data_IF_132167814042
#
_entry.id   IF_132167814042
#
_cell.length_a   1.000
_cell.length_b   1.000
_cell.length_c   1.000
_cell.angle_alpha   90.00
_cell.angle_beta   90.00
_cell.angle_gamma   90.00
#
_symmetry.space_group_name_H-M   'P 1'
#
loop_
_entity.id
_entity.type
_entity.pdbx_description
1 polymer ?
#
# COMPACT_ATOMS: atom_id res chain seq x y z
N UNK A 1 -7.06 35.28 -7.67
CA UNK A 1 -7.84 34.40 -8.14
C UNK A 1 -7.36 33.15 -7.11
N UNK A 2 -8.32 33.17 -6.36
CA UNK A 2 -7.73 31.74 -5.22
C UNK A 2 -7.16 30.26 -5.54
N UNK A 3 -6.31 29.87 -5.37
CA UNK A 3 -5.73 28.53 -5.88
C UNK A 3 -5.11 28.19 -4.82
N UNK A 4 -5.62 26.73 -5.51
CA UNK A 4 -5.53 25.41 -4.28
C UNK A 4 -4.60 24.15 -4.83
N UNK A 5 -3.89 23.57 -4.13
CA UNK A 5 -2.96 22.46 -4.39
C UNK A 5 -3.55 21.45 -5.57
N UNK A 6 -3.31 21.27 -6.78
CA UNK A 6 -3.82 19.97 -7.44
C UNK A 6 -3.70 19.00 -6.92
N UNK A 7 -4.99 17.79 -6.70
CA UNK A 7 -5.12 16.57 -6.67
C UNK A 7 -4.18 15.69 -7.02
N UNK A 8 -3.14 16.30 -8.58
CA UNK A 8 -2.46 15.00 -8.44
C UNK A 8 -1.27 15.49 -7.89
N UNK A 9 -1.50 16.27 -6.80
CA UNK A 9 0.19 16.48 -6.16
C UNK A 9 0.29 16.14 -4.69
N UNK A 10 1.16 15.50 -3.73
CA UNK A 10 0.77 14.98 -2.56
C UNK A 10 2.11 15.71 -1.93
N UNK A 11 2.22 17.30 -1.11
CA UNK A 11 2.91 17.39 -0.19
C UNK A 11 3.08 16.43 1.29
N UNK A 12 4.44 15.95 1.29
CA UNK A 12 4.50 15.38 2.69
C UNK A 12 5.45 15.34 3.35
N UNK A 13 6.09 15.10 4.63
CA UNK A 13 7.11 15.08 5.56
C UNK A 13 7.17 13.12 5.03
N UNK A 14 8.21 13.16 5.17
CA UNK A 14 8.70 11.55 5.10
C UNK A 14 9.57 11.07 6.71
N UNK A 15 9.87 9.84 7.27
CA UNK A 15 9.95 9.25 8.32
C UNK A 15 11.25 9.98 8.65
N UNK A 16 12.63 9.98 7.90
CA UNK A 16 13.75 10.56 7.51
C UNK A 16 13.66 12.47 8.17
N UNK A 17 12.52 12.44 7.73
CA UNK A 17 12.40 13.94 8.55
C UNK A 17 12.37 14.75 6.91
N UNK A 18 12.74 14.50 5.80
CA UNK A 18 12.74 14.76 4.51
C UNK A 18 11.37 15.72 3.66
N UNK A 19 11.38 16.42 3.93
CA UNK A 19 9.72 17.01 3.28
C UNK A 19 9.90 16.99 1.41
N UNK A 20 8.87 16.36 1.04
CA UNK A 20 8.63 15.65 -0.45
C UNK A 20 7.68 16.58 -1.01
N UNK A 21 7.31 16.27 -2.54
CA UNK A 21 6.15 16.92 -2.95
C UNK A 21 5.95 15.46 -3.98
N UNK A 22 5.16 14.41 -4.15
CA UNK A 22 4.85 13.75 -5.07
C UNK A 22 3.73 13.74 -6.43
N UNK A 23 4.22 13.65 -7.14
CA UNK A 23 3.20 14.03 -8.25
C UNK A 23 2.75 12.84 -9.08
N UNK A 24 1.32 12.59 -8.77
CA UNK A 24 0.98 11.08 -8.92
C UNK A 24 1.17 10.93 -10.28
N UNK A 25 0.96 11.90 -11.52
CA UNK A 25 0.91 11.70 -12.66
C UNK A 25 2.01 11.28 -13.54
N UNK A 26 3.30 11.84 -13.00
CA UNK A 26 4.64 11.60 -13.41
C UNK A 26 5.50 10.22 -12.75
N UNK A 27 4.94 9.78 -11.72
CA UNK A 27 5.27 9.16 -10.30
C UNK A 27 6.80 9.70 -10.04
N UNK A 28 6.98 11.19 -10.11
CA UNK A 28 8.22 12.15 -9.52
C UNK A 28 7.65 12.43 -8.59
N UNK A 29 9.02 12.04 -7.44
CA UNK A 29 9.59 12.73 -6.22
C UNK A 29 10.26 13.91 -6.34
N UNK A 30 10.07 14.91 -5.71
CA UNK A 30 10.60 16.19 -5.68
C UNK A 30 11.25 16.16 -4.00
N UNK A 31 12.31 16.44 -3.73
CA UNK A 31 12.47 17.06 -2.85
C UNK A 31 12.65 18.45 -2.29
N UNK A 32 11.78 18.88 -1.44
CA UNK A 32 11.60 20.48 -1.15
C UNK A 32 11.91 21.07 0.30
N UNK A 33 11.97 22.43 0.48
CA UNK A 33 12.82 22.93 1.65
C UNK A 33 11.86 23.04 2.59
N UNK A 34 11.52 23.23 3.67
CA UNK A 34 10.91 23.51 4.78
C UNK A 34 10.08 24.71 3.93
N UNK A 35 10.23 25.83 3.62
CA UNK A 35 9.65 27.22 3.34
C UNK A 35 9.00 26.98 2.61
N UNK A 36 8.83 25.95 1.30
CA UNK A 36 8.42 25.35 -0.24
C UNK A 36 7.32 24.21 0.14
N UNK A 37 7.79 23.63 1.36
CA UNK A 37 6.84 22.66 2.15
C UNK A 37 5.83 23.16 2.63
N UNK A 38 6.14 24.51 3.58
CA UNK A 38 4.75 25.17 4.38
C UNK A 38 4.10 26.03 3.57
N UNK A 39 4.57 26.60 2.03
CA UNK A 39 3.82 27.41 1.12
C UNK A 39 2.95 26.47 0.61
N UNK A 40 3.32 25.15 -0.20
CA UNK A 40 2.55 23.74 -0.64
C UNK A 40 1.83 23.50 0.55
N UNK A 41 1.63 23.49 1.48
CA UNK A 41 0.84 22.71 2.79
C UNK A 41 -0.07 23.57 2.87
N UNK A 42 -0.33 24.81 2.55
CA UNK A 42 -1.05 26.11 2.93
C UNK A 42 -1.88 25.78 1.50
N UNK A 43 -1.43 25.51 0.43
CA UNK A 43 -2.74 25.23 -0.21
C UNK A 43 -3.66 23.98 -0.86
N UNK A 44 -2.77 23.29 0.12
CA UNK A 44 -3.14 21.83 0.42
C UNK A 44 -4.91 21.96 1.04
N UNK A 45 -5.14 23.22 2.12
CA UNK A 45 -5.61 22.85 3.13
C UNK A 45 -6.50 23.90 2.65
N UNK A 46 -6.13 25.19 2.11
CA UNK A 46 -7.09 26.43 1.83
C UNK A 46 -7.04 26.90 0.37
N UNK A 47 -8.22 27.27 -0.17
CA UNK A 47 -7.88 27.99 -1.38
C UNK A 47 -7.31 29.63 -1.20
N UNK A 48 -6.20 29.87 -1.96
CA UNK A 48 -5.69 31.18 -1.31
C UNK A 48 -5.12 31.77 -2.76
N UNK A 49 -5.35 33.43 -2.52
CA UNK A 49 -5.06 33.69 -3.49
C UNK A 49 -3.11 34.06 -2.79
N UNK A 50 -2.73 33.91 -4.69
CA UNK A 50 -1.07 33.67 -4.62
C UNK A 50 -0.09 35.00 -3.84
N UNK A 51 -1.01 35.97 -4.53
CA UNK A 51 -0.16 37.02 -4.56
C UNK A 51 -0.49 37.81 -2.84
N UNK A 52 -1.74 37.16 -2.29
CA UNK A 52 -1.47 37.84 -0.92
C UNK A 52 -0.57 37.22 0.18
N UNK A 53 -0.35 35.90 -0.59
CA UNK A 53 0.27 34.71 0.52
C UNK A 53 1.67 35.20 -0.02
N UNK A 54 2.24 35.26 -0.75
CA UNK A 54 3.78 36.15 -1.46
C UNK A 54 3.70 37.37 -0.97
N UNK A 55 3.05 38.02 -0.45
CA UNK A 55 3.26 39.41 0.08
C UNK A 55 3.28 39.56 1.04
N UNK A 56 2.08 38.37 2.16
CA UNK A 56 2.65 37.87 3.84
C UNK A 56 3.54 37.47 3.79
N UNK A 57 4.54 35.83 3.28
CA UNK A 57 5.97 36.30 3.25
C UNK A 57 7.23 37.21 3.01
N UNK A 58 6.76 38.07 2.16
CA UNK A 58 7.58 38.97 2.04
C UNK A 58 7.48 39.80 3.57
N UNK A 59 6.93 40.10 3.69
CA UNK A 59 6.48 40.92 5.18
C UNK A 59 6.99 40.10 6.45
N UNK A 60 6.98 38.93 6.45
CA UNK A 60 7.78 38.68 7.62
C UNK A 60 8.85 37.78 7.55
N UNK A 61 10.13 38.71 6.41
CA UNK A 61 10.68 38.38 6.20
C UNK A 61 11.53 37.29 5.66
N UNK A 62 10.44 36.18 4.75
CA UNK A 62 10.78 35.15 4.42
C UNK A 62 10.97 35.67 2.28
N UNK A 63 12.31 34.86 2.13
CA UNK A 63 13.00 34.96 0.60
C UNK A 63 11.57 34.39 -0.34
N UNK A 64 11.07 34.69 -1.22
CA UNK A 64 9.82 34.28 -2.07
C UNK A 64 10.93 33.97 -3.51
N UNK A 65 11.95 33.99 -3.84
CA UNK A 65 12.74 33.40 -5.05
C UNK A 65 12.93 32.09 -5.01
N UNK A 66 13.01 31.75 -4.12
CA UNK A 66 12.97 29.97 -4.29
C UNK A 66 11.69 29.71 -4.48
N UNK A 67 10.22 29.72 -4.30
CA UNK A 67 8.88 29.57 -4.16
C UNK A 67 9.24 30.03 -5.58
N UNK A 68 9.19 31.16 -6.15
CA UNK A 68 8.76 31.44 -7.69
C UNK A 68 9.75 30.95 -8.50
N UNK A 69 11.26 30.64 -8.17
CA UNK A 69 11.41 29.71 -9.38
C UNK A 69 10.96 28.08 -9.19
N UNK A 70 10.97 27.38 -8.50
CA UNK A 70 10.14 25.93 -8.46
C UNK A 70 8.53 26.21 -8.94
N UNK A 71 8.03 27.16 -9.04
CA UNK A 71 6.79 27.21 -9.46
C UNK A 71 6.56 27.93 -10.85
N UNK A 72 7.63 28.07 -11.43
CA UNK A 72 7.73 28.74 -12.73
C UNK A 72 8.33 27.54 -13.70
N UNK A 73 9.08 26.22 -13.30
CA UNK A 73 9.40 25.40 -13.74
C UNK A 73 8.09 24.64 -14.77
N UNK A 74 8.35 24.30 -15.92
CA UNK A 74 7.23 23.31 -16.62
C UNK A 74 6.38 22.45 -16.08
N UNK A 75 7.28 21.49 -15.12
CA UNK A 75 6.86 20.31 -14.81
C UNK A 75 6.07 20.82 -13.39
N UNK A 76 6.16 21.68 -13.37
CA UNK A 76 4.95 22.68 -11.62
C UNK A 76 3.93 23.59 -12.66
N UNK A 77 3.60 22.94 -13.91
CA UNK A 77 2.51 24.07 -14.47
C UNK A 77 0.85 23.90 -13.90
N UNK A 78 0.79 22.71 -13.27
CA UNK A 78 -0.57 22.25 -12.94
C UNK A 78 0.01 22.17 -11.39
N UNK A 79 0.03 22.85 -10.55
CA UNK A 79 0.45 22.23 -9.24
C UNK A 79 -0.39 23.08 -8.48
N UNK A 80 -0.62 24.19 -8.72
CA UNK A 80 -1.71 25.26 -8.85
C UNK A 80 -3.00 25.24 -9.29
N UNK A 81 -3.89 25.25 -8.84
CA UNK A 81 -4.95 25.43 -9.78
C UNK A 81 -6.35 26.15 -9.24
N UNK A 82 -6.94 26.88 -10.02
CA UNK A 82 -8.14 27.53 -9.55
C UNK A 82 -8.78 27.06 -8.60
N UNK A 83 -9.56 27.54 -7.23
CA UNK A 83 -10.46 26.65 -6.81
C UNK A 83 -12.27 27.17 -7.08
N UNK A 84 -12.84 25.86 -6.93
CA UNK A 84 -14.00 26.03 -6.96
C UNK A 84 -14.71 26.83 -6.00
N UNK A 85 -16.15 27.23 -6.55
CA UNK A 85 -16.91 27.90 -5.27
C UNK A 85 -17.13 27.14 -3.72
N UNK A 86 -17.31 25.70 -3.87
CA UNK A 86 -17.32 25.11 -2.73
C UNK A 86 -15.89 24.75 -2.19
N UNK A 87 -14.79 25.30 -2.24
CA UNK A 87 -13.73 24.95 -1.67
C UNK A 87 -13.15 26.64 -1.17
N UNK A 88 -14.35 27.75 -1.27
CA UNK A 88 -14.31 29.11 -0.67
C UNK A 88 -14.33 28.94 0.74
N UNK A 89 -13.38 28.68 1.86
CA UNK A 89 -13.88 29.27 3.44
C UNK A 89 -13.25 31.00 3.58
N UNK A 90 -14.09 31.31 5.08
CA UNK A 90 -13.77 32.60 5.04
C UNK A 90 -12.22 32.79 5.54
N UNK A 91 -11.05 33.52 5.04
CA UNK A 91 -10.03 32.56 5.38
C UNK A 91 -8.70 33.98 5.35
N UNK A 92 -8.95 34.78 5.45
CA UNK A 92 -8.46 36.27 5.83
C UNK A 92 -7.81 35.97 6.92
N UNK A 93 -8.55 35.29 7.91
CA UNK A 93 -8.19 35.52 9.25
C UNK A 93 -7.72 34.65 9.96
N UNK A 94 -7.60 33.31 9.45
CA UNK A 94 -7.07 31.94 9.50
C UNK A 94 -5.87 31.46 8.77
N UNK A 95 -5.18 32.68 7.97
CA UNK A 95 -3.73 31.77 7.35
C UNK A 95 -2.57 32.35 8.52
N UNK A 96 -3.14 33.64 9.33
CA UNK A 96 -1.93 33.56 10.19
C UNK A 96 -1.71 32.75 11.70
N UNK A 97 -2.74 32.33 11.78
CA UNK A 97 -3.59 31.18 12.68
C UNK A 97 -2.52 30.04 12.00
N UNK A 98 -3.01 29.55 11.25
CA UNK A 98 -2.32 28.52 10.52
C UNK A 98 -1.16 28.47 10.31
N UNK A 99 -0.01 29.27 9.63
CA UNK A 99 1.21 29.48 10.02
C UNK A 99 1.69 28.70 11.53
N UNK A 100 0.99 30.05 12.28
CA UNK A 100 2.02 29.74 13.69
C UNK A 100 1.54 27.98 14.54
N UNK A 101 0.37 28.02 13.90
CA UNK A 101 0.01 26.56 13.98
C UNK A 101 0.65 25.14 13.75
N UNK A 102 1.06 25.49 12.42
CA UNK A 102 2.00 24.84 11.18
C UNK A 102 3.18 24.71 12.31
N UNK A 103 3.60 25.82 12.54
CA UNK A 103 5.20 26.17 13.35
C UNK A 103 4.66 25.45 14.76
N UNK A 104 3.50 25.38 15.63
CA UNK A 104 3.39 25.14 16.71
C UNK A 104 3.21 23.56 16.51
N UNK A 105 2.42 22.67 15.95
CA UNK A 105 1.90 21.49 15.22
C UNK A 105 3.53 20.43 14.71
N UNK A 106 4.41 21.06 14.43
CA UNK A 106 5.90 20.70 13.62
C UNK A 106 6.64 19.80 15.17
N UNK A 107 6.09 20.32 16.63
CA UNK A 107 6.67 19.06 17.10
C UNK A 107 5.94 17.92 17.68
N UNK A 108 4.79 17.66 16.94
CA UNK A 108 4.52 16.40 17.23
C UNK A 108 4.21 15.13 16.65
N UNK A 109 4.23 15.63 14.84
CA UNK A 109 4.25 14.79 14.22
C UNK A 109 5.12 15.32 12.76
N UNK A 110 6.15 14.59 12.80
CA UNK A 110 7.31 14.29 12.05
C UNK A 110 7.05 13.60 10.52
N UNK A 111 6.35 12.56 10.79
CA UNK A 111 5.50 11.75 9.65
C UNK A 111 4.50 11.23 9.47
N UNK A 112 3.88 10.88 8.80
CA UNK A 112 2.86 9.88 9.28
C UNK A 112 2.51 8.89 7.77
N UNK A 113 1.85 7.59 8.10
CA UNK A 113 1.47 6.48 6.67
C UNK A 113 1.83 6.85 5.66
N UNK A 114 2.28 6.15 4.88
CA UNK A 114 2.47 6.31 3.40
C UNK A 114 1.85 5.79 2.81
N UNK A 115 1.16 4.57 3.53
CA UNK A 115 0.62 3.42 2.67
C UNK A 115 -0.54 2.73 3.59
N UNK A 116 -1.73 2.52 3.56
CA UNK A 116 -2.88 2.19 3.87
C UNK A 116 -3.49 1.13 3.64
N UNK A 117 -3.28 -0.22 3.64
CA UNK A 117 -3.80 -1.30 3.34
C UNK A 117 -5.11 -1.53 3.90
N UNK A 118 -6.64 -1.34 3.17
CA UNK A 118 -7.99 -1.73 4.04
C UNK A 118 -8.71 -2.88 3.65
N UNK A 119 -8.88 -3.58 4.40
CA UNK A 119 -9.48 -4.81 3.64
C UNK A 119 -11.19 -4.50 4.29
N UNK A 120 -12.27 -3.70 3.02
CA UNK A 120 -12.83 -3.34 3.68
C UNK A 120 -14.22 -4.49 3.58
N UNK A 121 -13.74 -5.29 3.44
CA UNK A 121 -15.07 -6.63 3.70
C UNK A 121 -13.93 -8.23 3.77
N UNK A 122 -15.14 -9.08 4.67
CA UNK A 122 -14.57 -10.41 4.50
C UNK A 122 -15.17 -10.90 3.29
N UNK A 123 -16.29 -10.70 2.82
CA UNK A 123 -17.34 -10.95 2.08
C UNK A 123 -16.62 -11.28 0.86
N UNK A 124 -16.63 -12.62 0.15
CA UNK A 124 -16.00 -12.50 -1.36
C UNK A 124 -17.31 -13.56 -1.81
N UNK A 125 -17.20 -13.61 -3.54
CA UNK A 125 -17.89 -14.15 -4.30
C UNK A 125 -17.03 -15.49 -4.37
N UNK A 126 -15.53 -15.92 -4.02
CA UNK A 126 -15.29 -17.04 -4.66
C UNK A 126 -14.41 -17.35 -3.05
N UNK A 127 -14.24 -18.76 -3.07
CA UNK A 127 -13.90 -19.86 -1.90
C UNK A 127 -12.29 -20.19 -2.14
N UNK A 128 -11.31 -19.75 -2.74
CA UNK A 128 -10.02 -20.05 -3.12
C UNK A 128 -9.54 -21.01 -2.15
N UNK A 129 -8.91 -21.90 -2.20
CA UNK A 129 -8.07 -22.63 -1.67
C UNK A 129 -6.94 -22.45 -0.88
N UNK A 130 -6.32 -21.45 -1.49
CA UNK A 130 -5.37 -20.93 -1.06
C UNK A 130 -5.52 -19.31 -0.49
N UNK A 131 -6.76 -19.14 -0.28
CA UNK A 131 -7.10 -17.10 0.46
C UNK A 131 -6.70 -18.02 1.82
N UNK A 132 -5.72 -16.18 1.50
CA UNK A 132 -4.96 -15.91 3.03
C UNK A 132 -5.99 -15.24 3.94
N UNK A 133 -7.01 -14.60 4.05
CA UNK A 133 -8.01 -14.09 4.51
C UNK A 133 -8.94 -15.01 4.83
N UNK A 134 -9.18 -16.21 4.23
CA UNK A 134 -10.51 -17.53 4.49
C UNK A 134 -11.70 -16.53 4.21
N UNK A 135 -11.83 -15.88 3.40
CA UNK A 135 -12.59 -15.02 2.63
C UNK A 135 -14.12 -15.70 2.34
N UNK A 136 -15.03 -16.16 2.46
CA UNK A 136 -16.31 -16.41 1.61
C UNK A 136 -17.42 -15.89 1.04
N UNK A 137 -18.73 -16.61 0.13
CA UNK A 137 -19.40 -16.43 0.12
C UNK A 137 -20.58 -16.04 1.43
N UNK A 138 -19.88 -16.93 2.35
CA UNK A 138 -21.18 -17.37 3.59
C UNK A 138 -20.61 -16.61 4.39
N UNK A 139 -19.85 -15.80 4.51
CA UNK A 139 -19.43 -14.52 5.67
C UNK A 139 -20.39 -13.40 5.70
N UNK A 140 -20.91 -13.79 6.98
CA UNK A 140 -22.01 -12.79 7.06
C UNK A 140 -20.99 -11.45 8.12
N UNK A 141 -21.41 -10.31 6.91
CA UNK A 141 -20.82 -9.17 7.42
C UNK A 141 -21.58 -8.16 7.57
N UNK A 142 -21.47 -6.82 7.99
CA UNK A 142 -21.60 -5.67 8.07
C UNK A 142 -20.96 -4.90 7.02
N UNK A 143 -21.69 -4.16 6.07
CA UNK A 143 -20.80 -2.93 5.22
C UNK A 143 -20.89 -1.95 5.91
N UNK A 144 -19.83 -1.00 5.61
CA UNK A 144 -19.74 0.39 6.00
C UNK A 144 -21.03 1.32 4.92
N UNK A 145 -21.73 2.22 6.10
CA UNK A 145 -22.19 3.36 5.08
C UNK A 145 -21.17 3.57 4.64
N UNK A 146 -22.00 5.35 3.18
CA UNK A 146 -20.74 6.02 2.80
C UNK A 146 -20.42 7.02 3.33
N UNK A 147 -21.09 7.85 5.07
CA UNK A 147 -20.31 8.94 5.79
C UNK A 147 -19.51 8.21 6.50
N UNK A 148 -19.37 6.93 7.22
CA UNK A 148 -18.28 6.10 7.52
C UNK A 148 -17.03 6.34 6.74
N UNK A 149 -17.40 5.64 5.09
CA UNK A 149 -16.07 5.92 4.58
C UNK A 149 -15.71 7.35 3.99
N UNK A 150 -16.30 8.29 3.59
CA UNK A 150 -16.37 9.83 3.46
C UNK A 150 -15.01 10.37 4.76
N UNK A 151 -15.63 10.31 5.92
CA UNK A 151 -14.94 10.56 7.20
C UNK A 151 -13.53 9.82 7.09
N UNK A 152 -13.45 8.49 7.19
CA UNK A 152 -12.33 7.86 6.86
C UNK A 152 -10.99 8.57 6.27
N UNK A 153 -11.95 8.21 4.77
CA UNK A 153 -11.04 9.17 3.39
C UNK A 153 -10.73 10.17 3.42
N UNK A 154 -11.42 11.36 4.11
CA UNK A 154 -10.88 12.53 4.25
C UNK A 154 -9.53 12.55 5.26
N UNK A 155 -9.62 11.48 6.72
CA UNK A 155 -8.57 11.58 7.46
C UNK A 155 -7.50 11.06 7.06
N UNK A 156 -6.92 10.21 5.71
CA UNK A 156 -6.30 9.50 5.16
C UNK A 156 -5.74 10.96 4.63
N UNK A 157 -6.64 11.73 3.47
CA UNK A 157 -6.17 12.61 2.63
C UNK A 157 -5.22 13.50 3.80
N UNK A 158 -5.83 14.22 4.76
CA UNK A 158 -5.25 15.09 5.60
C UNK A 158 -4.03 15.11 6.59
N UNK A 159 -4.38 12.91 6.67
CA UNK A 159 -2.47 12.36 6.97
C UNK A 159 -1.65 12.77 5.85
N UNK A 160 -2.01 13.22 5.18
CA UNK A 160 -1.09 13.00 3.63
C UNK A 160 -0.48 11.32 3.05
N UNK A 161 -2.02 10.37 2.95
CA UNK A 161 -1.37 9.23 2.99
C UNK A 161 -1.02 9.27 1.56
N UNK A 162 0.20 8.33 0.58
CA UNK A 162 0.55 8.29 -0.29
C UNK A 162 -0.66 7.73 -1.69
N UNK A 163 -0.92 6.50 -1.01
CA UNK A 163 -1.49 5.49 -1.20
C UNK A 163 -2.69 4.38 -0.50
N UNK A 164 -3.69 4.45 -0.80
CA UNK A 164 -4.76 3.98 -0.32
C UNK A 164 -4.54 2.18 -1.25
N UNK A 165 -4.30 1.12 -0.62
CA UNK A 165 -4.55 -0.24 -1.01
C UNK A 165 -5.96 -0.90 -0.72
N UNK A 166 -6.98 -0.51 -1.06
CA UNK A 166 -8.21 -1.66 -0.71
C UNK A 166 -8.62 -3.18 -1.35
N UNK A 167 -8.62 -4.05 -0.52
CA UNK A 167 -8.72 -5.14 -0.38
C UNK A 167 -9.82 -6.04 0.21
N UNK A 168 -9.28 -6.65 0.77
CA UNK A 168 -10.46 -8.04 1.52
C UNK A 168 -10.76 -9.18 0.95
N UNK A 169 -11.85 -9.21 1.24
CA UNK A 169 -12.43 -10.71 0.28
C UNK A 169 -12.29 -10.12 -0.72
N UNK A 170 -13.39 -9.73 -1.36
CA UNK A 170 -13.91 -9.25 -3.33
C UNK A 170 -14.25 -7.97 -2.53
N UNK A 171 -13.33 -6.77 -2.68
CA UNK A 171 -14.14 -5.04 -2.47
C UNK A 171 -15.41 -4.84 -3.32
N UNK A 172 -15.15 -5.47 -4.81
CA UNK A 172 -16.50 -4.97 -5.93
C UNK A 172 -17.60 -6.18 -5.09
N UNK A 173 -17.55 -6.74 -4.29
CA UNK A 173 -19.12 -7.25 -4.01
C UNK A 173 -19.60 -6.37 -2.44
N UNK A 174 -19.12 -5.28 -1.98
CA UNK A 174 -19.60 -4.18 -1.45
C UNK A 174 -20.66 -3.21 -2.36
N UNK A 175 -22.02 -3.27 -1.42
CA UNK A 175 -22.99 -3.00 -2.62
C UNK A 175 -22.89 -1.49 -2.85
N UNK A 176 -22.01 -0.97 -2.24
CA UNK A 176 -21.88 0.45 -2.39
C UNK A 176 -20.43 1.10 -3.14
N UNK A 177 -19.86 0.03 -4.20
CA UNK A 177 -18.81 0.04 -4.00
C UNK A 177 -18.47 0.93 -5.67
N UNK A 178 -19.22 1.48 -6.31
CA UNK A 178 -19.25 2.19 -7.18
C UNK A 178 -19.43 3.70 -6.73
N UNK A 179 -19.78 3.88 -5.54
CA UNK A 179 -19.86 5.20 -4.94
C UNK A 179 -18.67 5.40 -3.73
N UNK A 180 -18.15 4.35 -3.66
CA UNK A 180 -16.19 4.48 -2.88
C UNK A 180 -15.54 4.73 -4.14
N UNK A 181 -15.54 3.92 -5.40
CA UNK A 181 -14.99 4.85 -6.42
C UNK A 181 -14.80 6.13 -6.72
N UNK A 182 -15.90 6.55 -6.44
CA UNK A 182 -16.10 8.28 -6.93
C UNK A 182 -15.69 8.85 -5.86
N UNK A 183 -15.42 8.63 -4.46
CA UNK A 183 -15.17 9.13 -3.27
C UNK A 183 -13.42 8.94 -3.68
N UNK A 184 -12.76 7.31 -3.86
CA UNK A 184 -11.42 7.69 -3.84
C UNK A 184 -10.99 8.24 -4.85
N UNK A 185 -11.82 8.38 -6.39
CA UNK A 185 -11.41 9.37 -7.94
C UNK A 185 -11.20 10.99 -7.38
N UNK A 186 -11.76 11.47 -6.38
CA UNK A 186 -12.19 12.94 -5.53
C UNK A 186 -10.25 13.17 -4.36
N UNK A 187 -10.12 11.75 -4.37
CA UNK A 187 -9.29 12.02 -3.07
C UNK A 187 -7.42 12.36 -3.91
N UNK A 188 -6.72 12.92 -2.53
CA UNK A 188 -5.33 13.32 -2.88
C UNK A 188 -4.60 11.79 -3.15
N UNK A 189 -5.03 10.74 -2.54
CA UNK A 189 -4.10 9.75 -2.33
C UNK A 189 -4.31 8.52 -3.94
N UNK A 190 -3.15 8.07 -4.22
CA UNK A 190 -3.58 7.19 -5.26
C UNK A 190 -4.04 5.68 -4.98
N UNK A 191 -5.20 5.63 -5.60
CA UNK A 191 -5.97 4.33 -4.63
C UNK A 191 -5.29 2.59 -5.92
N UNK A 192 -5.30 1.89 -5.19
CA UNK A 192 -4.81 0.41 -5.96
C UNK A 192 -6.28 -0.32 -5.76
N UNK A 193 -6.69 -1.26 -6.31
CA UNK A 193 -7.79 -1.89 -5.68
C UNK A 193 -7.38 -3.64 -5.83
N UNK A 194 -7.29 -4.59 -5.21
CA UNK A 194 -6.85 -5.78 -5.40
C UNK A 194 -8.07 -6.85 -5.39
N UNK A 195 -8.35 -6.72 -6.21
CA UNK A 195 -9.59 -8.34 -7.01
C UNK A 195 -9.30 -9.53 -7.85
N UNK A 196 -10.12 -10.68 -7.51
CA UNK A 196 -10.47 -11.68 -8.39
C UNK A 196 -10.93 -10.93 -9.48
N UNK A 197 -11.28 -10.09 -10.17
CA UNK A 197 -11.73 -9.76 -11.26
C UNK A 197 -12.83 -10.19 -11.84
N UNK A 198 -13.63 -10.67 -11.53
CA UNK A 198 -14.76 -11.17 -11.82
C UNK A 198 -16.17 -10.52 -11.74
N UNK A 199 -16.28 -9.69 -11.27
CA UNK A 199 -17.75 -8.64 -10.47
C UNK A 199 -17.10 -7.00 -11.52
N UNK A 200 -16.59 -6.71 -12.67
CA UNK A 200 -16.13 -5.46 -12.94
C UNK A 200 -17.11 -5.70 -13.98
N UNK A 201 -18.39 -4.63 -14.01
CA UNK A 201 -18.76 -4.20 -14.88
C UNK A 201 -18.49 -3.47 -16.17
N UNK A 202 -19.10 -3.33 -17.09
CA UNK A 202 -18.30 -2.08 -18.32
C UNK A 202 -18.03 -0.26 -17.22
N UNK A 203 -19.58 -0.43 -17.05
CA UNK A 203 -19.46 1.32 -16.24
C UNK A 203 -18.05 1.01 -15.33
N UNK A 204 -18.18 0.16 -14.41
CA UNK A 204 -17.54 -0.10 -13.34
C UNK A 204 -15.67 0.28 -13.89
N UNK A 205 -15.71 -0.63 -15.21
CA UNK A 205 -13.98 -0.17 -15.67
C UNK A 205 -14.22 0.66 -16.31
N UNK A 206 -15.18 1.23 -16.61
CA UNK A 206 -14.98 3.15 -17.14
C UNK A 206 -14.56 4.24 -16.37
N UNK A 207 -14.84 3.87 -15.43
CA UNK A 207 -15.07 4.43 -13.91
C UNK A 207 -13.88 4.77 -13.31
N UNK A 208 -13.25 3.16 -13.08
CA UNK A 208 -11.90 2.99 -13.08
C UNK A 208 -10.39 3.49 -13.74
N UNK A 209 -10.99 3.75 -15.01
CA UNK A 209 -10.13 4.42 -15.98
C UNK A 209 -10.10 5.80 -16.20
N UNK A 210 -11.21 6.14 -15.93
CA UNK A 210 -11.16 7.56 -15.80
C UNK A 210 -11.06 8.46 -14.55
N UNK A 211 -10.88 7.74 -13.64
CA UNK A 211 -10.32 8.18 -12.09
C UNK A 211 -8.99 7.50 -12.14
N UNK A 212 -8.27 7.36 -13.36
CA UNK A 212 -6.90 6.69 -12.81
C UNK A 212 -6.58 5.29 -11.60
N UNK A 213 -7.37 4.82 -11.60
CA UNK A 213 -7.57 3.89 -10.28
C UNK A 213 -6.38 2.65 -10.82
N UNK A 214 -5.40 2.04 -10.00
CA UNK A 214 -4.76 1.07 -10.70
C UNK A 214 -5.21 -0.04 -9.98
N UNK A 215 -5.37 -1.46 -10.95
CA UNK A 215 -6.05 -2.69 -10.54
C UNK A 215 -4.95 -3.62 -10.10
N UNK A 216 -4.79 -4.52 -8.94
CA UNK A 216 -4.40 -5.63 -8.63
C UNK A 216 -4.93 -6.32 -8.99
N UNK A 217 -4.94 -7.80 -10.33
CA UNK A 217 -5.88 -8.73 -10.23
C UNK A 217 -5.23 -10.19 -10.03
N UNK A 218 -5.78 -11.01 -9.56
CA UNK A 218 -5.46 -11.90 -9.08
C UNK A 218 -5.43 -12.97 -9.83
N UNK A 219 -4.38 -13.54 -10.47
CA UNK A 219 -4.55 -14.63 -11.54
C UNK A 219 -3.39 -15.84 -11.13
N UNK A 220 -4.14 -16.86 -11.05
CA UNK A 220 -3.54 -18.34 -10.86
C UNK A 220 -2.68 -19.35 -11.82
N UNK A 221 -3.57 -19.49 -13.22
CA UNK A 221 -3.10 -20.10 -13.91
C UNK A 221 -4.19 -19.48 -15.00
N UNK A 222 -3.04 -20.16 -16.13
CA UNK A 222 -3.00 -19.65 -17.80
C UNK A 222 -4.54 -20.70 -18.43
N UNK A 223 -4.75 -21.20 -17.65
CA UNK A 223 -6.15 -22.20 -18.37
C UNK A 223 -6.61 -22.51 -17.09
N UNK A 224 -8.22 -22.70 -17.64
CA UNK A 224 -9.40 -23.28 -16.53
C UNK A 224 -8.89 -24.02 -16.08
N UNK A 225 -8.14 -25.07 -16.00
CA UNK A 225 -7.99 -26.32 -15.27
C UNK A 225 -7.16 -25.65 -14.28
N UNK A 226 -5.97 -25.18 -14.33
CA UNK A 226 -5.22 -24.37 -13.22
C UNK A 226 -5.90 -23.10 -12.06
N UNK A 227 -6.51 -22.54 -12.99
CA UNK A 227 -7.12 -21.17 -12.44
C UNK A 227 -8.37 -21.80 -11.60
N UNK A 228 -8.85 -22.29 -11.99
CA UNK A 228 -10.58 -22.71 -11.40
C UNK A 228 -10.17 -23.95 -10.53
N UNK A 229 -9.14 -24.98 -10.69
CA UNK A 229 -9.32 -25.38 -9.04
C UNK A 229 -8.76 -24.41 -8.28
N UNK A 230 -7.63 -23.64 -8.25
CA UNK A 230 -7.51 -22.40 -7.07
C UNK A 230 -8.47 -21.46 -6.84
N UNK A 231 -8.97 -21.50 -6.99
CA UNK A 231 -9.80 -20.26 -7.22
C UNK A 231 -11.37 -20.63 -7.22
N UNK A 232 -11.86 -21.53 -8.24
CA UNK A 232 -13.39 -21.82 -8.23
C UNK A 232 -13.51 -21.54 -9.62
N UNK A 233 -14.52 -22.90 -9.69
CA UNK A 233 -14.90 -23.24 -11.51
C UNK A 233 -15.62 -22.27 -11.80
N UNK A 234 -15.32 -21.87 -13.30
CA UNK A 234 -15.53 -20.39 -14.24
C UNK A 234 -15.30 -19.43 -13.92
N UNK A 235 -14.23 -19.25 -12.73
CA UNK A 235 -13.36 -18.04 -12.53
C UNK A 235 -12.65 -17.67 -13.81
N UNK A 236 -11.99 -18.53 -14.48
CA UNK A 236 -10.97 -18.59 -15.88
C UNK A 236 -11.55 -17.74 -16.49
N UNK A 237 -12.74 -18.02 -17.26
CA UNK A 237 -13.69 -17.65 -18.19
C UNK A 237 -13.92 -16.34 -18.21
N UNK A 238 -14.49 -15.76 -16.93
CA UNK A 238 -14.91 -14.47 -16.67
C UNK A 238 -13.79 -14.17 -16.52
N UNK A 239 -12.68 -14.11 -15.71
CA UNK A 239 -11.39 -13.25 -15.25
C UNK A 239 -11.08 -12.64 -16.84
N UNK A 240 -10.68 -13.74 -17.72
CA UNK A 240 -9.65 -13.60 -18.85
C UNK A 240 -10.87 -12.65 -19.62
N UNK A 241 -11.89 -13.05 -19.67
CA UNK A 241 -12.60 -11.80 -20.89
C UNK A 241 -12.60 -10.35 -20.01
N UNK A 242 -12.69 -10.41 -18.83
CA UNK A 242 -12.67 -8.90 -18.17
C UNK A 242 -11.14 -8.38 -18.31
N UNK A 243 -10.19 -9.40 -18.34
CA UNK A 243 -8.80 -8.87 -18.58
C UNK A 243 -8.50 -8.08 -20.05
N UNK A 244 -8.88 -8.58 -21.25
CA UNK A 244 -9.30 -8.52 -22.44
C UNK A 244 -10.14 -7.09 -22.52
N UNK A 245 -10.78 -7.02 -22.22
CA UNK A 245 -11.72 -5.75 -21.77
C UNK A 245 -10.74 -4.37 -21.25
N UNK A 246 -10.36 -4.97 -19.83
CA UNK A 246 -9.28 -3.98 -19.02
C UNK A 246 -8.43 -3.43 -20.07
N UNK A 247 -7.86 -4.39 -20.66
CA UNK A 247 -6.82 -4.12 -21.76
C UNK A 247 -6.74 -3.20 -23.29
N UNK A 248 -7.82 -3.26 -23.51
CA UNK A 248 -8.50 -2.52 -24.54
C UNK A 248 -8.68 -0.96 -24.17
N UNK A 249 -9.36 -1.17 -23.10
CA UNK A 249 -9.34 0.50 -22.58
C UNK A 249 -8.43 0.93 -21.54
N UNK A 250 -7.40 0.52 -21.88
CA UNK A 250 -6.01 1.06 -21.37
C UNK A 250 -5.80 1.08 -20.10
N UNK A 251 -6.51 0.59 -19.24
CA UNK A 251 -6.54 0.55 -17.49
C UNK A 251 -5.34 0.22 -16.72
N UNK A 252 -4.48 0.67 -15.85
CA UNK A 252 -3.48 0.33 -15.16
C UNK A 252 -3.57 -0.58 -14.56
N UNK A 253 -2.83 -1.77 -15.20
CA UNK A 253 -3.05 -3.42 -15.14
C UNK A 253 -2.32 -3.93 -14.32
N UNK A 254 -2.14 -4.32 -13.15
CA UNK A 254 -1.03 -5.07 -12.52
C UNK A 254 -1.33 -6.91 -12.32
N UNK A 255 -0.83 -7.67 -12.39
CA UNK A 255 -1.25 -9.19 -12.11
C UNK A 255 -0.65 -9.34 -10.56
N UNK A 256 -1.23 -10.14 -10.08
CA UNK A 256 -0.74 -11.19 -8.98
C UNK A 256 -0.71 -12.61 -8.70
N UNK A 257 0.30 -13.10 -8.87
CA UNK A 257 0.35 -14.54 -9.29
C UNK A 257 0.62 -15.41 -7.79
N UNK A 258 0.32 -15.74 -6.93
CA UNK A 258 0.76 -16.66 -6.27
C UNK A 258 1.28 -18.06 -6.71
N UNK A 259 2.44 -18.33 -6.72
CA UNK A 259 3.26 -19.39 -6.87
C UNK A 259 3.18 -20.96 -5.66
N UNK A 260 2.77 -21.86 -6.30
CA UNK A 260 2.46 -23.10 -5.63
C UNK A 260 3.10 -24.54 -6.88
N UNK A 261 3.18 -25.69 -6.36
CA UNK A 261 3.36 -26.89 -7.02
C UNK A 261 2.22 -26.37 -8.10
N UNK A 262 1.00 -26.64 -8.47
CA UNK A 262 0.03 -26.80 -8.94
C UNK A 262 0.22 -25.96 -10.07
N UNK A 263 0.88 -24.10 -9.94
CA UNK A 263 0.56 -23.71 -11.07
C UNK A 263 2.02 -22.80 -11.74
N UNK A 264 3.33 -23.12 -10.66
CA UNK A 264 4.77 -22.34 -10.85
C UNK A 264 4.98 -22.33 -12.37
N UNK A 265 4.71 -23.59 -12.84
CA UNK A 265 5.05 -24.07 -14.54
C UNK A 265 4.16 -22.90 -15.48
N UNK A 266 3.46 -22.43 -15.06
CA UNK A 266 2.82 -21.68 -15.77
C UNK A 266 3.11 -20.39 -16.25
N UNK A 267 4.23 -19.86 -15.34
CA UNK A 267 4.36 -18.28 -15.24
C UNK A 267 5.09 -17.42 -16.28
N UNK A 268 6.15 -18.36 -17.32
CA UNK A 268 6.09 -18.03 -18.59
C UNK A 268 5.33 -17.94 -19.42
N UNK A 269 4.45 -18.83 -19.42
CA UNK A 269 3.27 -18.39 -20.70
C UNK A 269 2.60 -17.31 -20.37
N UNK A 270 2.18 -17.62 -18.70
CA UNK A 270 1.15 -16.12 -18.39
C UNK A 270 2.01 -15.15 -18.35
N UNK A 271 3.43 -14.63 -18.48
CA UNK A 271 4.14 -13.48 -18.75
C UNK A 271 3.99 -13.26 -20.33
N UNK A 272 4.40 -14.04 -20.80
CA UNK A 272 4.19 -13.91 -22.35
C UNK A 272 2.21 -13.06 -22.96
N UNK A 273 1.40 -13.88 -22.08
CA UNK A 273 0.13 -13.20 -22.68
C UNK A 273 -0.15 -12.16 -22.00
N UNK A 274 0.20 -11.96 -20.81
CA UNK A 274 0.18 -10.89 -19.60
C UNK A 274 0.55 -9.49 -20.88
N UNK A 275 1.60 -9.90 -20.68
CA UNK A 275 2.56 -8.36 -21.96
C UNK A 275 2.72 -8.02 -23.21
N UNK A 276 2.28 -8.82 -23.92
CA UNK A 276 2.19 -8.65 -25.34
C UNK A 276 0.70 -8.69 -25.74
N UNK A 277 -0.38 -9.36 -24.84
CA UNK A 277 -2.22 -9.18 -25.35
C UNK A 277 -2.66 -8.64 -24.60
N UNK A 278 -2.60 -8.74 -22.94
CA UNK A 278 -3.34 -8.04 -22.10
C UNK A 278 -3.03 -6.37 -21.60
N UNK A 279 -1.89 -5.73 -22.28
CA UNK A 279 -1.41 -4.39 -21.83
C UNK A 279 -1.16 -4.65 -20.40
N UNK A 280 -0.67 -5.36 -19.76
CA UNK A 280 -0.53 -5.72 -18.21
C UNK A 280 0.65 -5.02 -18.07
N UNK A 281 0.64 -3.95 -16.72
CA UNK A 281 1.76 -3.19 -16.63
C UNK A 281 3.34 -4.00 -15.69
N UNK A 282 2.29 -4.75 -15.24
CA UNK A 282 3.61 -5.71 -14.30
C UNK A 282 2.98 -6.78 -13.73
N UNK A 283 3.66 -8.07 -13.20
CA UNK A 283 3.27 -9.25 -12.48
C UNK A 283 4.08 -9.51 -11.10
N UNK A 284 3.44 -8.98 -10.39
CA UNK A 284 3.75 -9.80 -8.77
C UNK A 284 3.31 -10.76 -8.43
N UNK A 285 4.73 -12.07 -8.26
CA UNK A 285 4.71 -13.32 -7.88
C UNK A 285 4.75 -13.54 -6.59
N UNK A 286 3.95 -13.82 -5.52
CA UNK A 286 3.36 -13.86 -4.41
C UNK A 286 4.14 -15.86 -4.34
N UNK A 287 4.99 -15.85 -2.82
CA UNK A 287 4.91 -16.85 -2.66
C UNK A 287 3.68 -17.52 -1.66
N UNK A 288 2.91 -18.79 -2.11
CA UNK A 288 2.07 -19.50 -1.07
C UNK A 288 2.72 -19.63 0.04
N UNK A 289 1.94 -19.20 0.95
CA UNK A 289 2.24 -18.97 2.76
C UNK A 289 1.03 -20.12 3.66
N UNK A 290 1.39 -20.67 4.42
CA UNK A 290 0.63 -21.36 5.38
C UNK A 290 0.00 -20.43 6.35
N UNK A 291 -0.92 -20.09 5.57
CA UNK A 291 -1.75 -18.89 6.27
C UNK A 291 -3.58 -19.06 5.80
N UNK A 292 -4.51 -18.37 6.50
CA UNK A 292 -5.81 -18.70 6.31
C UNK A 292 -6.14 -20.58 5.73
N UNK A 293 -6.98 -20.10 4.38
CA UNK A 293 -7.57 -21.38 3.75
C UNK A 293 -6.06 -22.43 3.67
N UNK A 294 -5.10 -21.64 2.78
CA UNK A 294 -4.16 -22.65 2.34
C UNK A 294 -3.40 -23.63 3.81
N UNK A 295 -3.32 -23.27 4.92
CA UNK A 295 -3.17 -24.27 5.69
C UNK A 295 -3.61 -25.53 5.60
N UNK A 296 -4.96 -25.47 5.21
CA UNK A 296 -5.43 -27.16 4.53
C UNK A 296 -5.48 -27.83 3.66
N UNK A 297 -4.28 -27.34 2.72
CA UNK A 297 -3.92 -27.65 1.36
C UNK A 297 -2.45 -27.72 1.04
N UNK A 298 -1.55 -28.29 2.07
CA UNK A 298 -0.24 -28.43 2.38
C UNK A 298 0.64 -28.79 1.13
N UNK A 299 -0.07 -29.72 0.57
CA UNK A 299 0.73 -30.04 -0.64
C UNK A 299 0.85 -29.59 -1.99
N UNK A 300 0.20 -28.17 -1.86
CA UNK A 300 0.05 -26.96 -2.84
C UNK A 300 1.55 -26.62 -2.30
N UNK A 301 2.37 -26.27 -1.23
CA UNK A 301 3.33 -25.49 -1.08
C UNK A 301 4.69 -26.11 -1.92
N UNK A 302 5.50 -25.00 -2.22
CA UNK A 302 6.63 -25.70 -2.82
C UNK A 302 7.72 -25.06 -1.72
N UNK A 303 8.22 -26.85 -1.70
CA UNK A 303 9.80 -26.39 -0.58
C UNK A 303 10.19 -25.35 -0.24
N UNK A 304 10.70 -25.51 0.51
CA UNK A 304 11.64 -23.76 0.58
C UNK A 304 13.12 -23.82 -0.56
N UNK A 305 14.02 -25.11 -0.97
CA UNK A 305 14.99 -25.32 -1.16
C UNK A 305 14.36 -25.33 -2.90
N UNK A 306 13.08 -25.63 -3.20
CA UNK A 306 12.82 -25.59 -4.67
C UNK A 306 12.21 -24.28 -5.01
N UNK A 307 11.73 -23.50 -4.14
CA UNK A 307 11.66 -21.46 -4.22
C UNK A 307 12.04 -21.22 -4.97
N UNK A 308 13.81 -21.54 -4.72
CA UNK A 308 15.06 -21.21 -5.76
C UNK A 308 14.27 -21.14 -7.23
N UNK A 309 14.07 -21.87 -8.09
CA UNK A 309 13.60 -22.48 -9.14
C UNK A 309 12.21 -21.11 -9.44
N UNK A 310 12.14 -20.79 -8.83
CA UNK A 310 10.67 -19.85 -9.35
C UNK A 310 11.39 -18.38 -9.15
N UNK A 311 12.04 -18.30 -8.24
CA UNK A 311 13.09 -17.21 -8.19
C UNK A 311 13.84 -17.12 -9.16
N UNK A 312 14.99 -17.99 -9.63
CA UNK A 312 15.30 -18.02 -11.46
C UNK A 312 14.69 -17.83 -12.36
N UNK A 313 13.09 -18.27 -12.37
CA UNK A 313 12.01 -17.99 -13.31
C UNK A 313 12.06 -16.50 -13.77
N UNK A 314 11.74 -15.83 -12.56
CA UNK A 314 11.37 -14.66 -12.15
C UNK A 314 12.41 -13.80 -12.68
N UNK A 315 13.64 -14.29 -12.05
CA UNK A 315 15.42 -13.10 -12.60
C UNK A 315 15.39 -13.50 -14.09
N UNK A 316 15.13 -14.86 -14.72
CA UNK A 316 14.72 -14.70 -16.19
C UNK A 316 14.09 -13.82 -17.39
N UNK A 317 12.71 -14.28 -16.34
CA UNK A 317 11.82 -13.28 -17.03
C UNK A 317 11.63 -11.31 -16.89
N UNK A 318 12.47 -11.40 -15.65
CA UNK A 318 12.82 -9.82 -15.50
C UNK A 318 13.61 -9.39 -16.54
N UNK A 319 14.83 -10.39 -17.08
CA UNK A 319 15.70 -10.06 -17.88
C UNK A 319 15.02 -9.60 -19.47
N UNK A 320 14.26 -10.00 -19.72
CA UNK A 320 13.86 -10.51 -21.26
C UNK A 320 12.19 -9.24 -21.27
N UNK A 321 11.49 -9.35 -19.68
CA UNK A 321 10.29 -8.07 -20.34
C UNK A 321 11.04 -7.07 -19.63
N UNK A 322 12.25 -6.76 -18.56
CA UNK A 322 12.20 -5.88 -17.59
C UNK A 322 12.04 -5.52 -16.45
N UNK A 323 12.74 -5.66 -15.58
CA UNK A 323 13.10 -5.87 -13.62
C UNK A 323 11.67 -5.07 -12.96
N UNK A 324 11.13 -4.05 -13.80
CA UNK A 324 10.15 -3.30 -13.13
C UNK A 324 8.88 -3.82 -13.87
N UNK A 325 8.91 -5.02 -14.80
CA UNK A 325 7.38 -4.99 -14.96
C UNK A 325 7.31 -6.66 -15.00
N UNK A 326 8.42 -7.61 -13.85
CA UNK A 326 7.92 -8.76 -13.12
C UNK A 326 8.83 -8.88 -11.61
N UNK A 327 8.54 -8.90 -10.85
CA UNK A 327 8.82 -9.36 -9.89
C UNK A 327 8.48 -10.23 -8.84
N UNK A 328 9.32 -10.64 -7.92
CA UNK A 328 8.98 -11.38 -6.70
C UNK A 328 8.06 -10.50 -5.35
N UNK A 329 6.86 -10.27 -5.33
CA UNK A 329 6.58 -10.09 -4.32
C UNK A 329 6.63 -10.32 -2.82
N UNK A 330 8.08 -10.31 -2.42
CA UNK A 330 8.59 -10.80 -1.11
C UNK A 330 8.59 -9.25 -0.02
N UNK A 331 7.59 -10.06 0.88
CA UNK A 331 7.33 -9.41 1.70
C UNK A 331 9.05 -9.67 2.84
N UNK A 332 9.87 -9.65 2.46
CA UNK A 332 11.12 -10.03 2.14
C UNK A 332 12.34 -9.32 1.66
N UNK A 333 11.92 -8.90 1.11
CA UNK A 333 12.58 -7.57 0.18
C UNK A 333 13.14 -6.55 1.42
N UNK A 334 14.53 -6.57 1.72
CA UNK A 334 14.56 -5.70 2.16
C UNK A 334 14.03 -4.24 2.15
N UNK A 335 13.43 -3.56 2.47
CA UNK A 335 13.33 -2.13 2.65
C UNK A 335 14.76 -1.55 2.08
N UNK A 336 14.74 -0.97 0.69
CA UNK A 336 16.14 -0.33 0.58
C UNK A 336 16.63 0.28 1.90
N UNK A 337 16.90 -0.47 2.63
CA UNK A 337 18.17 -0.12 3.84
C UNK A 337 19.45 0.92 3.24
N UNK A 338 19.01 1.75 3.24
CA UNK A 338 19.79 2.89 3.59
C UNK A 338 20.78 2.81 4.01
N UNK A 339 21.69 2.05 3.63
CA UNK A 339 23.40 1.75 4.13
C UNK A 339 23.68 0.87 5.53
N UNK A 340 22.66 -0.19 5.56
CA UNK A 340 22.76 -0.94 6.74
C UNK A 340 24.07 -1.80 6.43
N UNK A 341 25.60 -0.94 7.21
CA UNK A 341 26.62 -1.97 6.97
C UNK A 341 26.08 -3.10 7.78
N UNK A 342 26.91 -4.02 8.27
CA UNK A 342 27.21 -5.51 8.45
C UNK A 342 26.52 -5.40 9.91
N UNK A 343 24.95 -6.04 9.88
CA UNK A 343 24.03 -6.37 11.06
C UNK A 343 24.89 -7.13 12.25
N UNK A 344 24.65 -6.63 13.29
CA UNK A 344 24.80 -6.55 15.13
C UNK A 344 23.83 -7.37 15.98
N UNK A 345 24.09 -7.57 16.71
CA UNK A 345 23.10 -8.28 17.75
C UNK A 345 22.19 -7.04 18.14
N UNK A 346 22.61 -5.80 18.41
CA UNK A 346 21.83 -4.76 18.38
C UNK A 346 21.41 -3.88 17.47
N UNK A 347 21.71 -4.44 16.28
CA UNK A 347 21.42 -3.55 15.22
C UNK A 347 19.61 -3.98 15.00
N UNK A 348 18.48 -2.55 15.69
CA UNK A 348 17.26 -2.27 15.21
C UNK A 348 16.77 -2.99 14.51
N UNK A 349 15.66 -3.66 14.65
CA UNK A 349 14.87 -4.55 13.65
C UNK A 349 13.65 -3.75 12.70
N UNK A 350 13.90 -2.66 11.78
CA UNK A 350 12.50 -2.00 11.13
C UNK A 350 11.97 -2.79 9.93
N UNK A 351 10.63 -2.45 10.46
CA UNK A 351 9.77 -2.92 9.17
C UNK A 351 8.83 -1.66 8.31
N UNK A 352 8.22 -1.74 7.28
CA UNK A 352 7.71 -1.34 6.95
C UNK A 352 6.04 -0.43 7.86
N UNK A 353 6.09 -1.79 8.57
CA UNK A 353 4.84 -1.85 9.27
C UNK A 353 4.75 -0.61 10.96
N UNK A 354 4.40 0.46 11.00
CA UNK A 354 4.08 1.37 11.57
C UNK A 354 5.38 2.42 11.76
N UNK A 355 5.90 2.28 10.08
CA UNK A 355 6.75 3.21 9.91
C UNK A 355 6.67 3.78 8.59
N UNK A 356 5.83 3.01 7.54
CA UNK A 356 5.42 3.78 6.28
C UNK A 356 4.32 3.19 5.78
N UNK A 357 3.62 1.82 7.08
CA UNK A 357 2.55 0.97 6.71
C UNK A 357 1.82 0.78 8.00
N UNK A 358 0.18 1.08 7.82
CA UNK A 358 -0.17 0.26 8.40
C UNK A 358 -1.81 -0.39 7.65
N UNK A 359 -2.59 -1.50 7.99
CA UNK A 359 -3.55 -1.96 8.10
C UNK A 359 -5.15 -1.23 8.50
N UNK A 360 -5.92 -1.75 7.69
CA UNK A 360 -7.26 -1.20 8.71
C UNK A 360 -7.92 -2.46 8.21
N UNK A 361 -8.86 -2.91 9.01
CA UNK A 361 -10.52 -4.40 8.71
C UNK A 361 -11.42 -3.54 8.60
N UNK A 362 -12.30 -4.41 8.11
CA UNK A 362 -13.47 -4.23 8.10
C UNK A 362 -13.97 -3.58 9.37
N UNK A 363 -13.92 -3.45 10.75
CA UNK A 363 -14.48 -3.04 11.79
C UNK A 363 -13.37 -1.70 12.35
N UNK A 364 -12.76 -1.39 11.47
CA UNK A 364 -11.88 0.12 11.29
C UNK A 364 -10.80 -0.17 12.57
N UNK A 365 -10.09 -1.63 12.99
CA UNK A 365 -8.96 -1.69 13.62
C UNK A 365 -8.00 -1.50 12.83
N UNK A 366 -7.09 -0.74 13.42
CA UNK A 366 -5.93 -0.64 12.89
C UNK A 366 -4.87 -1.30 13.33
N UNK A 367 -4.18 -2.27 12.47
CA UNK A 367 -2.72 -3.08 12.88
C UNK A 367 -1.75 -2.55 12.31
N UNK A 368 -0.22 -3.46 12.45
CA UNK A 368 0.85 -3.39 11.95
C UNK A 368 0.91 -3.58 10.30
N UNK A 369 0.71 -4.37 9.77
CA UNK A 369 0.36 -5.18 8.77
C UNK A 369 -0.35 -6.03 8.53
N UNK A 370 -0.90 -6.55 7.23
CA UNK A 370 -1.80 -7.62 6.89
C UNK A 370 -1.53 -9.02 7.65
N UNK A 371 -0.35 -9.21 8.18
CA UNK A 371 0.11 -10.63 9.01
C UNK A 371 -0.28 -9.98 10.59
N UNK A 372 -0.52 -9.31 11.43
CA UNK A 372 -1.01 -8.76 12.10
C UNK A 372 -3.06 -9.06 12.57
N UNK A 373 -3.08 -8.86 11.30
CA UNK A 373 -4.71 -9.01 11.05
C UNK A 373 -5.83 -9.69 11.86
N UNK A 374 -6.62 -9.66 12.45
CA UNK A 374 -7.60 -10.42 13.73
C UNK A 374 -6.88 -11.02 14.41
N UNK A 375 -5.93 -10.70 15.12
CA UNK A 375 -5.33 -11.05 16.02
C UNK A 375 -5.30 -10.08 17.21
N UNK A 376 -6.15 -10.02 18.05
CA UNK A 376 -6.70 -8.71 19.33
C UNK A 376 -5.54 -7.92 19.94
N UNK A 377 -4.00 -8.58 20.13
CA UNK A 377 -2.65 -8.20 20.50
C UNK A 377 -2.85 -7.01 20.14
N UNK A 378 -2.58 -7.40 18.45
CA UNK A 378 -1.91 -6.30 17.65
C UNK A 378 -3.06 -5.44 17.67
N UNK A 379 -3.58 -4.72 17.68
CA UNK A 379 -4.82 -3.95 17.51
C UNK A 379 -3.69 -2.55 17.90
N UNK A 380 -3.65 -1.80 17.08
CA UNK A 380 -3.00 -0.68 17.87
C UNK A 380 -3.89 0.91 18.15
N UNK A 381 -5.27 0.61 17.21
CA UNK A 381 -6.19 1.24 17.98
C UNK A 381 -7.21 1.16 17.25
N UNK A 382 -8.64 2.22 16.85
CA UNK A 382 -9.72 1.76 16.40
C UNK A 382 -10.28 3.26 16.03
N UNK A 383 -10.68 3.47 14.69
CA UNK A 383 -10.63 4.74 14.02
C UNK A 383 -12.27 5.36 14.50
N UNK A 384 -13.10 4.29 14.61
CA UNK A 384 -14.67 5.04 15.65
C UNK A 384 -14.18 5.46 17.10
N UNK A 385 -12.82 5.61 17.77
CA UNK A 385 -12.65 6.07 18.95
C UNK A 385 -11.41 7.38 18.77
N UNK A 386 -10.41 6.90 18.07
CA UNK A 386 -9.71 7.59 17.88
C UNK A 386 -9.21 8.30 15.91
N UNK A 387 -8.92 9.22 15.68
CA UNK A 387 -8.44 9.71 14.38
C UNK A 387 -6.79 9.22 14.60
N UNK A 388 -6.52 8.77 12.60
CA UNK A 388 -5.88 8.27 12.36
C UNK A 388 -4.21 8.71 12.87
N UNK A 389 -3.99 10.38 13.18
CA UNK A 389 -3.09 10.73 13.64
C UNK A 389 -3.00 10.34 15.41
N UNK A 390 -4.07 10.28 15.59
CA UNK A 390 -3.92 9.87 17.25
C UNK A 390 -3.02 7.93 17.69
N UNK A 391 -3.70 7.31 16.59
CA UNK A 391 -3.25 5.83 15.96
C UNK A 391 -1.74 6.14 16.03
N UNK A 392 -1.97 6.75 14.79
CA UNK A 392 0.02 7.25 14.66
C UNK A 392 1.10 7.25 15.36
N UNK A 393 0.48 7.86 16.41
CA UNK A 393 1.56 8.75 17.94
C UNK A 393 1.57 7.52 18.55
N UNK A 394 0.65 6.52 18.42
CA UNK A 394 0.46 5.61 19.95
C UNK A 394 1.70 4.84 20.06
N UNK A 395 2.25 4.51 21.49
CA UNK A 395 3.30 4.27 21.62
C UNK A 395 3.46 2.68 21.58
N UNK A 396 2.06 2.14 20.81
CA UNK A 396 2.03 0.50 20.65
C UNK A 396 2.53 0.20 19.67
N UNK A 397 3.53 1.49 18.58
CA UNK A 397 3.76 0.84 17.41
C UNK A 397 5.71 0.92 17.95
N UNK A 398 6.27 1.30 18.72
CA UNK A 398 7.48 1.01 19.10
C UNK A 398 8.46 -0.01 19.08
N UNK A 399 7.24 -1.26 18.97
CA UNK A 399 7.89 -2.47 18.82
C UNK A 399 8.39 -2.82 17.18
N UNK A 400 7.51 -1.89 16.58
CA UNK A 400 7.78 -2.17 15.02
C UNK A 400 8.63 -1.28 14.43
N UNK A 401 8.71 -0.02 15.26
CA UNK A 401 10.08 1.38 15.01
C UNK A 401 10.86 1.22 15.82
N UNK A 402 11.64 -0.05 15.74
CA UNK A 402 13.25 -0.13 15.87
C UNK A 402 13.68 -0.01 17.35
N UNK A 403 12.48 -0.64 18.17
CA UNK A 403 12.88 -0.98 19.65
C UNK A 403 13.22 -2.38 19.97
N UNK A 404 12.91 -3.42 18.72
CA UNK A 404 13.25 -4.68 18.44
C UNK A 404 14.83 -4.71 17.99
N UNK A 405 15.49 -5.63 19.23
CA UNK A 405 16.81 -5.65 17.94
C UNK A 405 16.63 -7.13 17.46
N UNK A 406 18.17 -7.44 16.95
CA UNK A 406 18.04 -8.87 16.65
C UNK A 406 18.59 -10.24 17.68
N UNK A 407 19.13 -9.22 18.87
CA UNK A 407 19.61 -10.16 20.11
C UNK A 407 18.37 -10.55 20.59
N UNK A 408 16.89 -10.22 20.93
CA UNK A 408 16.08 -10.21 21.15
C UNK A 408 15.10 -11.12 20.26
N UNK A 409 15.67 -12.06 19.07
CA UNK A 409 15.20 -12.73 18.73
C UNK A 409 16.13 -14.04 18.58
N UNK A 410 14.66 -15.31 19.35
CA UNK A 410 15.22 -16.66 19.25
C UNK A 410 15.62 -17.23 18.39
N UNK A 411 17.28 -17.76 18.74
CA UNK A 411 17.99 -18.12 17.43
C UNK A 411 18.44 -17.46 16.52
N UNK A 412 18.51 -15.93 15.91
CA UNK A 412 18.68 -15.16 15.22
C UNK A 412 20.15 -14.32 15.90
N UNK A 413 19.97 -14.38 17.09
CA UNK A 413 21.72 -13.47 18.33
C UNK A 413 22.69 -14.35 17.12
N UNK A 414 22.75 -15.55 17.05
CA UNK A 414 23.93 -16.55 17.60
C UNK A 414 24.02 -17.13 16.03
N UNK A 415 23.00 -16.47 15.07
CA UNK A 415 22.80 -17.30 13.63
C UNK A 415 24.15 -16.60 12.76
N UNK A 416 24.31 -17.61 12.22
CA UNK A 416 25.97 -17.26 10.57
C UNK A 416 25.66 -16.38 9.78
N UNK A 417 24.25 -16.69 9.66
CA UNK A 417 23.62 -16.01 8.29
C UNK A 417 22.50 -14.57 8.53
N UNK A 418 23.50 -14.10 9.67
CA UNK A 418 22.59 -12.88 10.21
C UNK A 418 22.77 -11.79 9.44
N UNK A 419 23.91 -11.59 8.47
CA UNK A 419 23.82 -10.30 7.12
C UNK A 419 23.37 -11.04 6.32
N UNK A 420 23.18 -11.82 5.76
CA UNK A 420 22.28 -12.15 4.76
C UNK A 420 21.07 -12.92 4.60
N UNK A 421 20.57 -12.64 5.41
CA UNK A 421 18.86 -12.75 6.16
C UNK A 421 18.30 -12.03 5.65
N UNK A 422 17.44 -11.98 4.34
CA UNK A 422 16.21 -11.19 4.19
C UNK A 422 14.88 -10.94 5.30
N UNK A 423 14.80 -12.16 6.18
CA UNK A 423 13.49 -12.44 6.86
C UNK A 423 13.61 -12.04 8.16
N UNK A 424 14.63 -11.42 8.52
CA UNK A 424 14.72 -10.72 10.14
C UNK A 424 13.94 -9.75 10.19
N UNK A 425 13.83 -9.00 9.41
CA UNK A 425 12.48 -7.97 9.96
C UNK A 425 11.13 -8.11 10.04
N UNK A 426 10.69 -9.32 9.63
CA UNK A 426 9.38 -9.74 10.00
C UNK A 426 8.94 -10.36 11.26
N UNK A 427 8.29 -9.56 12.17
CA UNK A 427 7.95 -9.94 13.36
C UNK A 427 6.84 -10.44 13.71
N UNK A 428 5.88 -10.33 12.56
CA UNK A 428 4.17 -11.01 12.73
C UNK A 428 3.90 -12.36 12.10
N UNK A 429 5.42 -12.42 11.19
CA UNK A 429 5.25 -13.84 10.35
C UNK A 429 5.23 -15.10 11.28
N UNK A 430 6.02 -15.03 12.55
CA UNK A 430 6.42 -16.15 13.39
C UNK A 430 4.58 -16.20 14.15
N UNK A 431 4.11 -14.56 14.30
CA UNK A 431 3.22 -14.83 15.44
C UNK A 431 2.09 -15.33 14.43
N UNK A 432 1.45 -15.04 13.11
CA UNK A 432 0.83 -15.69 12.29
C UNK A 432 0.68 -16.89 12.22
N UNK A 433 1.77 -17.48 12.05
CA UNK A 433 2.07 -19.35 11.96
C UNK A 433 1.98 -19.59 13.42
N UNK A 434 1.78 -18.97 14.37
CA UNK A 434 1.50 -20.10 15.90
C UNK A 434 2.47 -19.26 17.06
N UNK A 435 3.22 -19.03 16.42
CA UNK A 435 4.98 -18.58 17.12
C UNK A 435 5.01 -17.20 17.75
N UNK A 436 5.83 -16.86 18.56
CA UNK A 436 5.66 -15.87 19.19
C UNK A 436 6.25 -14.09 18.59
N UNK A 437 6.47 -13.56 18.98
CA UNK A 437 7.12 -12.53 18.54
C UNK A 437 8.41 -12.08 18.28
N UNK A 438 8.95 -12.82 19.20
CA UNK A 438 10.42 -12.61 19.47
C UNK A 438 10.94 -14.20 18.70
N UNK A 439 9.88 -14.62 18.19
CA UNK A 439 10.66 -15.65 17.52
C UNK A 439 10.92 -16.17 15.68
N UNK A 440 11.62 -16.90 15.89
CA UNK A 440 12.25 -17.08 14.14
C UNK A 440 11.11 -17.42 13.43
N UNK A 441 11.42 -17.17 12.13
CA UNK A 441 10.03 -17.40 11.09
C UNK A 441 10.78 -18.95 10.58
N UNK A 442 9.35 -20.08 10.70
CA UNK A 442 10.05 -21.49 10.36
C UNK A 442 10.21 -21.39 9.31
N UNK A 443 10.63 -20.29 8.13
CA UNK A 443 11.19 -21.23 6.54
C UNK A 443 12.52 -20.73 7.05
N UNK A 444 13.07 -20.14 7.90
CA UNK A 444 14.76 -20.07 7.89
C UNK A 444 15.64 -21.07 7.71
N UNK A 445 16.65 -20.45 6.41
CA UNK A 445 17.41 -21.40 6.05
C UNK A 445 18.13 -21.57 6.75
N UNK A 446 18.88 -21.14 8.23
CA UNK A 446 19.70 -21.37 9.34
C UNK A 446 19.16 -22.10 10.25
N UNK A 447 19.41 -23.52 10.03
CA UNK A 447 19.48 -24.37 11.68
C UNK A 447 18.27 -24.18 11.48
N UNK A 448 16.96 -25.00 11.35
CA UNK A 448 16.59 -25.86 11.93
C UNK A 448 16.62 -27.37 11.53
N UNK A 449 17.23 -27.45 11.42
CA UNK A 449 17.97 -28.73 12.14
C UNK A 449 16.67 -29.55 13.28
N UNK A 450 15.68 -29.91 13.54
CA UNK A 450 15.54 -30.81 14.03
C UNK A 450 14.70 -30.83 15.56
N UNK A 451 13.53 -31.61 15.70
CA UNK A 451 12.67 -31.88 16.74
C UNK A 451 11.63 -31.36 16.40
N UNK A 452 10.61 -31.53 15.78
CA UNK A 452 9.11 -32.10 16.13
C UNK A 452 8.33 -33.61 15.55
#
# INVERSE_FOLDING_TARGET
MALILSKNFIVRKNIDGTNVLYDKSSNMMYHVTDKLFTFLYLFKQNAIDLNDLLSHFKSIGIKIEDILDFLSRPDMKNLLVPSSMSDRTDMLIQSSIAYSSIKKKSEFTEYTPERVDFLITKKCNLRCKHCFENASPLENVEFFNLEVLRTIFQQLDDANVKTLKITGGEPFFHPQFQSILELTANARFETIILTNGMLLTENIMRLIKASNIKLGISVDGITSKTHDFLRGNGSFQILYKNLERLGKLGVDLTLTFTANKINEHELEELSAKAFNDLGVRCIFVNRLRPIGRAICNTEMFIPNNDYISVQERVDRLSMIYGKNRIALSDDSLPMDTVNAGPLSATTPLVCAAGNTLLCMDQFLNVYPCIYGQGNNDYIIGNLYDNSLIEIWQSEKWLPFRGKTTLSQIRGCASCSKQNTCGIKNCRLKPVYNGLGFFDHVDYCNGQLNTSM
#
